data_IF_162799695664
#
_entry.id   IF_162799695664
#
_cell.length_a   1.000
_cell.length_b   1.000
_cell.length_c   1.000
_cell.angle_alpha   90.00
_cell.angle_beta   90.00
_cell.angle_gamma   90.00
#
_symmetry.space_group_name_H-M   'P 1'
#
loop_
_entity.id
_entity.type
_entity.pdbx_description
1 polymer ?
#
# COMPACT_ATOMS: atom_id res chain seq x y z
N UNK A 1 27.11 -3.74 -16.34
CA UNK A 1 26.05 -3.22 -16.14
C UNK A 1 24.53 -4.16 -15.95
N UNK A 2 24.23 -4.03 -14.65
CA UNK A 2 23.27 -5.53 -14.46
C UNK A 2 22.18 -5.05 -15.00
N UNK A 3 21.54 -5.14 -16.40
CA UNK A 3 20.48 -5.34 -16.98
C UNK A 3 18.99 -5.64 -16.03
N UNK A 4 18.62 -4.57 -15.06
CA UNK A 4 17.25 -5.25 -14.37
C UNK A 4 16.40 -5.93 -15.17
N UNK A 5 15.97 -7.16 -14.76
CA UNK A 5 14.66 -7.10 -16.21
C UNK A 5 13.40 -6.32 -16.13
N UNK A 6 13.37 -5.60 -16.95
CA UNK A 6 11.77 -4.99 -17.01
C UNK A 6 10.77 -5.70 -17.40
N UNK A 7 9.90 -5.30 -16.20
CA UNK A 7 8.20 -6.23 -16.75
C UNK A 7 7.95 -5.23 -17.10
N UNK A 8 6.81 -5.96 -18.46
CA UNK A 8 6.34 -5.97 -19.47
C UNK A 8 4.77 -5.66 -19.03
N UNK A 9 4.14 -5.00 -19.59
CA UNK A 9 2.88 -4.06 -19.75
C UNK A 9 1.74 -5.30 -19.45
N UNK A 10 2.15 -6.77 -20.47
CA UNK A 10 1.09 -7.15 -20.25
C UNK A 10 1.18 -8.00 -18.80
N UNK A 11 2.10 -8.44 -18.04
CA UNK A 11 2.59 -8.44 -16.61
C UNK A 11 1.82 -7.77 -15.37
N UNK A 12 1.84 -6.43 -15.79
CA UNK A 12 1.42 -5.42 -15.05
C UNK A 12 -0.47 -5.42 -14.94
N UNK A 13 -0.52 -5.59 -16.19
CA UNK A 13 -2.14 -5.93 -16.45
C UNK A 13 -2.90 -6.95 -15.74
N UNK A 14 -2.06 -8.49 -16.26
CA UNK A 14 -2.52 -9.52 -15.86
C UNK A 14 -2.46 -9.73 -13.95
N UNK A 15 -1.47 -9.05 -13.34
CA UNK A 15 -1.63 -9.15 -12.16
C UNK A 15 -2.37 -8.07 -11.48
N UNK A 16 -2.44 -6.49 -11.76
CA UNK A 16 -3.59 -5.58 -10.96
C UNK A 16 -5.07 -6.65 -11.46
N UNK A 17 -5.49 -7.16 -12.24
CA UNK A 17 -6.82 -7.95 -12.37
C UNK A 17 -6.75 -9.00 -11.57
N UNK A 18 -6.00 -9.99 -11.81
CA UNK A 18 -5.52 -11.08 -10.59
C UNK A 18 -5.82 -10.43 -9.03
N UNK A 19 -5.07 -9.56 -8.75
CA UNK A 19 -4.95 -8.76 -7.67
C UNK A 19 -5.73 -8.05 -6.81
N UNK A 20 -6.47 -7.44 -8.06
CA UNK A 20 -8.23 -6.96 -7.84
C UNK A 20 -9.26 -7.92 -7.07
N UNK A 21 -9.28 -9.28 -7.97
CA UNK A 21 -10.10 -10.46 -7.19
C UNK A 21 -9.53 -11.04 -6.10
N UNK A 22 -8.36 -10.98 -5.87
CA UNK A 22 -7.91 -11.84 -4.77
C UNK A 22 -8.35 -10.76 -3.20
N UNK A 23 -8.06 -9.58 -3.66
CA UNK A 23 -8.40 -8.46 -2.72
C UNK A 23 -10.05 -8.29 -2.33
N UNK A 24 -10.88 -8.86 -3.23
CA UNK A 24 -12.33 -9.06 -2.66
C UNK A 24 -12.51 -9.71 -1.82
N UNK A 25 -12.39 -11.10 -0.97
CA UNK A 25 -12.80 -11.57 0.08
C UNK A 25 -12.57 -10.77 1.10
N UNK A 26 -11.25 -9.75 1.38
CA UNK A 26 -10.97 -8.61 2.16
C UNK A 26 -12.36 -7.80 2.55
N UNK A 27 -12.27 -6.90 1.28
CA UNK A 27 -13.15 -6.33 1.30
C UNK A 27 -15.01 -6.43 1.93
N UNK A 28 -15.42 -7.76 1.20
CA UNK A 28 -16.54 -8.68 1.66
C UNK A 28 -16.47 -9.17 3.25
N UNK A 29 -15.31 -9.20 3.51
CA UNK A 29 -15.31 -9.09 5.19
C UNK A 29 -15.27 -8.29 6.01
N UNK A 30 -14.76 -7.28 5.60
CA UNK A 30 -15.20 -5.99 6.66
C UNK A 30 -16.61 -5.25 5.98
N UNK A 31 -16.89 -5.76 4.67
CA UNK A 31 -18.47 -5.24 4.29
C UNK A 31 -19.22 -5.72 5.19
N UNK A 32 -19.39 -7.25 5.62
CA UNK A 32 -20.41 -7.78 6.03
C UNK A 32 -20.17 -7.54 7.61
N UNK A 33 -18.91 -7.44 8.45
CA UNK A 33 -18.72 -7.28 9.68
C UNK A 33 -19.19 -5.46 10.10
N UNK A 34 -18.73 -4.76 9.41
CA UNK A 34 -19.03 -2.94 9.62
C UNK A 34 -19.61 -2.48 8.61
N UNK A 35 -20.49 -3.17 7.81
CA UNK A 35 -21.15 -2.16 6.92
C UNK A 35 -20.36 -1.61 5.58
N UNK A 36 -21.10 -1.40 4.70
CA UNK A 36 -20.88 -0.29 3.54
C UNK A 36 -20.01 1.03 3.71
N UNK A 37 -20.74 1.69 4.41
CA UNK A 37 -19.96 2.99 5.05
C UNK A 37 -18.45 2.50 4.85
N UNK A 38 -18.11 1.69 5.80
CA UNK A 38 -16.90 1.29 6.15
C UNK A 38 -15.75 1.36 4.88
N UNK A 39 -16.21 0.59 4.19
CA UNK A 39 -15.40 0.38 2.85
C UNK A 39 -15.75 1.22 2.21
N UNK A 40 -16.25 1.86 1.70
CA UNK A 40 -16.91 3.55 1.04
C UNK A 40 -15.66 4.41 1.94
N UNK A 41 -15.75 4.80 3.19
CA UNK A 41 -14.90 5.34 3.98
C UNK A 41 -13.32 5.32 3.66
N UNK A 42 -12.65 4.24 3.67
CA UNK A 42 -11.25 3.40 3.63
C UNK A 42 -10.88 4.50 1.99
N UNK A 43 -11.89 3.84 1.00
CA UNK A 43 -11.64 3.86 -0.35
C UNK A 43 -11.29 5.91 -0.82
N UNK A 44 -12.12 6.71 -0.07
CA UNK A 44 -12.17 7.46 -0.01
C UNK A 44 -10.84 8.28 0.42
N UNK A 45 -10.81 7.83 1.68
CA UNK A 45 -9.60 8.05 2.90
C UNK A 45 -8.20 7.59 1.78
N UNK A 46 -8.42 6.40 1.25
CA UNK A 46 -6.77 6.17 0.43
C UNK A 46 -6.77 7.07 -0.39
N UNK A 47 -8.15 7.27 -1.23
CA UNK A 47 -7.84 8.16 -2.80
C UNK A 47 -7.21 9.42 -2.18
N UNK A 48 -7.73 9.93 -1.33
CA UNK A 48 -6.90 11.55 -0.66
C UNK A 48 -5.74 11.10 -0.05
N UNK A 49 -5.07 10.45 0.82
CA UNK A 49 -3.86 10.70 1.28
C UNK A 49 -2.88 10.05 0.13
N UNK A 50 -3.02 8.73 -1.33
CA UNK A 50 -2.23 8.80 -1.94
C UNK A 50 -2.42 10.22 -3.23
N UNK A 51 -3.67 10.92 -2.87
CA UNK A 51 -3.16 11.77 -3.69
C UNK A 51 -2.93 13.01 -3.07
N UNK A 52 -2.90 13.21 -2.06
CA UNK A 52 -2.16 14.40 -1.46
C UNK A 52 -0.65 13.83 -1.13
N UNK A 53 -0.20 12.93 -0.98
CA UNK A 53 1.25 12.40 -1.05
C UNK A 53 1.96 12.29 -2.01
N UNK A 54 0.96 12.07 -3.38
CA UNK A 54 2.01 12.31 -4.90
C UNK A 54 1.71 13.33 -5.20
N UNK A 55 1.44 14.49 -4.80
CA UNK A 55 1.39 15.86 -5.22
C UNK A 55 2.55 16.42 -4.55
N UNK A 56 2.26 16.04 -2.83
CA UNK A 56 3.35 16.76 -2.38
C UNK A 56 4.95 16.25 -2.59
N UNK A 57 4.92 14.68 -2.67
CA UNK A 57 6.23 14.15 -3.43
C UNK A 57 6.41 14.54 -4.77
N UNK A 58 5.95 15.20 -5.77
CA UNK A 58 6.20 15.89 -6.51
C UNK A 58 6.61 17.11 -6.36
N UNK A 59 6.01 17.65 -5.93
CA UNK A 59 6.28 19.28 -5.71
C UNK A 59 7.27 19.53 -5.15
N UNK A 60 7.81 18.85 -3.80
CA UNK A 60 9.08 19.01 -3.13
C UNK A 60 10.33 18.65 -3.48
N UNK A 61 11.01 20.12 -3.30
CA UNK A 61 12.61 19.88 -3.34
C UNK A 61 13.45 19.02 -2.69
N UNK A 62 13.26 18.22 -1.57
CA UNK A 62 13.80 17.37 -1.07
C UNK A 62 13.42 16.16 -1.55
N UNK A 63 15.10 15.65 -1.74
CA UNK A 63 15.35 14.64 -1.84
C UNK A 63 14.90 13.28 -0.75
N UNK A 64 14.07 12.59 -0.89
CA UNK A 64 13.77 11.42 -0.07
C UNK A 64 14.41 10.04 0.04
N UNK A 65 14.91 10.10 -0.74
CA UNK A 65 15.83 9.12 -1.27
C UNK A 65 16.36 8.04 -0.05
N UNK A 66 16.65 8.47 1.31
CA UNK A 66 17.09 8.41 2.49
C UNK A 66 16.01 7.01 3.12
N UNK A 67 14.77 7.20 2.87
CA UNK A 67 13.62 6.70 3.19
C UNK A 67 13.41 5.14 2.93
N UNK A 68 13.99 4.75 1.23
CA UNK A 68 14.25 3.05 0.98
C UNK A 68 15.11 2.17 1.55
N UNK A 69 15.88 2.56 2.36
CA UNK A 69 16.70 1.60 2.98
C UNK A 69 15.88 1.27 4.69
N UNK A 70 14.73 2.49 5.72
CA UNK A 70 13.86 2.66 6.30
C UNK A 70 12.77 1.52 5.38
N UNK A 71 11.85 1.69 4.90
CA UNK A 71 10.93 1.19 4.32
C UNK A 71 10.82 -0.02 4.43
N UNK A 72 12.15 -0.19 2.89
CA UNK A 72 12.75 -2.33 3.10
C UNK A 72 12.10 -3.02 4.07
N UNK A 73 13.03 -2.25 5.38
CA UNK A 73 13.10 -3.23 6.48
C UNK A 73 11.52 -3.00 7.76
N UNK A 74 11.06 -2.04 7.23
CA UNK A 74 9.47 -1.94 7.87
C UNK A 74 8.24 -2.77 7.17
N UNK A 75 8.91 -2.93 5.40
CA UNK A 75 7.81 -4.04 4.65
C UNK A 75 8.44 -5.26 5.27
N UNK A 76 9.55 -5.97 5.62
CA UNK A 76 10.05 -6.83 6.03
C UNK A 76 9.55 -7.30 7.12
N UNK A 77 9.76 -6.42 7.89
CA UNK A 77 8.99 -6.86 9.19
C UNK A 77 7.45 -7.03 9.03
N UNK A 78 6.33 -6.20 8.61
CA UNK A 78 5.01 -5.93 8.27
C UNK A 78 4.79 -7.36 7.78
N UNK A 79 5.59 -8.19 6.80
CA UNK A 79 5.44 -9.47 5.98
C UNK A 79 5.66 -10.24 6.85
N UNK A 80 6.56 -10.31 7.98
CA UNK A 80 7.01 -11.45 8.93
C UNK A 80 6.08 -11.43 9.99
N UNK A 81 5.43 -10.22 10.09
CA UNK A 81 4.33 -10.27 11.25
C UNK A 81 2.87 -11.02 10.55
N UNK A 82 2.83 -10.45 9.15
CA UNK A 82 1.78 -11.12 8.33
C UNK A 82 1.61 -12.44 8.51
N UNK A 83 2.97 -13.12 8.22
CA UNK A 83 2.96 -14.67 8.14
C UNK A 83 2.87 -15.13 9.63
N UNK A 84 3.27 -14.74 10.35
CA UNK A 84 3.15 -15.15 11.97
C UNK A 84 1.22 -15.52 12.62
N UNK A 85 0.97 -13.99 11.84
CA UNK A 85 -0.60 -13.93 12.29
C UNK A 85 -1.45 -14.80 11.64
N UNK A 86 -1.05 -16.05 10.27
CA UNK A 86 -1.39 -16.86 10.07
C UNK A 86 -1.76 -17.99 11.22
N UNK A 87 -0.84 -18.23 12.04
CA UNK A 87 -0.42 -19.50 12.59
C UNK A 87 -0.91 -18.93 14.43
N UNK A 88 -0.82 -17.65 14.52
CA UNK A 88 -0.95 -17.17 15.74
C UNK A 88 -1.58 -16.05 15.87
N UNK A 89 -3.37 -16.02 15.46
CA UNK A 89 -4.13 -14.43 15.09
C UNK A 89 -3.24 -13.22 16.29
N UNK A 90 -3.16 -12.34 15.67
CA UNK A 90 -3.32 -11.15 16.58
C UNK A 90 -5.17 -10.78 17.68
N UNK A 91 -4.36 -10.34 18.37
CA UNK A 91 -5.93 -9.90 19.24
C UNK A 91 -6.22 -8.09 18.53
N UNK A 92 -7.66 -8.06 18.54
CA UNK A 92 -8.07 -6.58 18.07
C UNK A 92 -7.45 -5.54 17.54
N UNK A 93 -6.58 -4.93 19.20
CA UNK A 93 -5.97 -4.75 19.80
C UNK A 93 -4.51 -3.99 18.94
N UNK A 94 -3.72 -5.44 18.66
CA UNK A 94 -2.74 -5.65 18.25
C UNK A 94 -2.57 -5.53 16.65
N UNK A 95 -3.67 -5.70 16.32
CA UNK A 95 -4.25 -5.34 14.38
C UNK A 95 -4.61 -3.73 14.26
N UNK A 96 -5.43 -3.25 15.16
CA UNK A 96 -5.15 -1.89 14.91
C UNK A 96 -3.60 -1.20 14.99
N UNK A 97 -2.46 -1.62 15.54
CA UNK A 97 -1.66 -1.11 15.56
C UNK A 97 -0.74 -1.51 14.29
N UNK A 98 -0.68 -2.96 14.25
CA UNK A 98 -0.61 -3.18 12.77
C UNK A 98 -1.25 -2.13 11.87
N UNK A 99 -2.27 -2.17 11.53
CA UNK A 99 -2.91 -1.90 10.39
C UNK A 99 -2.21 -0.31 9.87
N UNK A 100 -2.27 0.40 11.33
CA UNK A 100 -1.43 2.02 11.96
C UNK A 100 -0.26 1.91 11.34
N UNK A 101 0.40 1.36 11.68
CA UNK A 101 1.86 0.92 11.30
C UNK A 101 1.78 0.77 9.51
N UNK A 102 1.05 -0.10 9.00
CA UNK A 102 0.72 -0.24 7.50
C UNK A 102 0.37 0.93 6.78
N UNK A 103 -0.56 1.46 7.28
CA UNK A 103 -0.65 2.83 6.70
C UNK A 103 0.32 3.66 6.84
N UNK A 104 1.07 4.04 7.57
CA UNK A 104 2.42 4.80 7.73
C UNK A 104 3.38 4.24 6.71
N UNK A 105 3.70 3.09 6.71
CA UNK A 105 4.66 2.42 5.77
C UNK A 105 4.25 2.56 4.49
N UNK A 106 3.39 2.68 3.91
CA UNK A 106 3.00 2.86 2.67
C UNK A 106 2.67 3.70 2.47
N UNK A 107 2.35 4.85 3.44
CA UNK A 107 1.95 6.32 2.58
C UNK A 107 4.01 6.97 2.40
N UNK A 108 4.39 6.06 3.15
CA UNK A 108 6.34 6.44 2.90
C UNK A 108 6.60 5.48 1.64
N UNK A 109 6.17 4.49 1.22
CA UNK A 109 6.63 4.32 -0.09
C UNK A 109 5.93 5.39 -1.17
N UNK A 110 4.72 5.50 -1.01
CA UNK A 110 4.23 6.43 -1.93
C UNK A 110 5.21 7.90 -2.21
N UNK A 111 5.11 8.46 -0.99
CA UNK A 111 6.43 9.43 -1.01
C UNK A 111 7.30 9.28 -1.64
N UNK A 112 7.95 7.91 -0.84
CA UNK A 112 9.59 7.78 -1.87
C UNK A 112 9.16 7.57 -3.52
N UNK A 113 8.50 6.51 -3.83
CA UNK A 113 8.25 6.09 -5.10
C UNK A 113 7.87 7.47 -6.17
N UNK A 114 6.75 8.66 -5.98
CA UNK A 114 6.69 9.83 -6.51
C UNK A 114 7.84 10.69 -6.32
N UNK A 115 8.73 10.61 -5.27
CA UNK A 115 9.71 11.90 -5.01
C UNK A 115 11.11 11.34 -6.03
N UNK A 116 10.90 9.53 -5.96
CA UNK A 116 11.82 9.18 -6.95
C UNK A 116 11.94 9.16 -8.40
N UNK A 117 10.70 9.03 -9.14
CA UNK A 117 10.28 9.56 -10.38
C UNK A 117 10.52 10.96 -10.61
N UNK A 118 10.61 11.55 -9.72
CA UNK A 118 10.55 12.88 -9.77
C UNK A 118 11.81 13.40 -10.07
N UNK A 119 12.54 13.48 -8.83
CA UNK A 119 14.22 13.49 -9.04
C UNK A 119 15.13 12.57 -10.07
N UNK A 120 14.91 11.64 -10.06
CA UNK A 120 16.07 10.72 -11.02
C UNK A 120 14.98 10.22 -12.27
N UNK A 121 14.00 10.99 -12.75
CA UNK A 121 13.43 10.37 -13.83
C UNK A 121 12.99 9.12 -14.04
N UNK A 122 11.99 8.35 -14.75
CA UNK A 122 11.97 7.15 -15.61
C UNK A 122 11.89 7.06 -17.22
N UNK A 123 12.66 5.53 -17.57
CA UNK A 123 12.89 5.58 -18.62
C UNK A 123 11.31 4.43 -18.91
N UNK A 124 11.26 4.39 -20.36
CA UNK A 124 10.45 3.68 -21.41
C UNK A 124 9.99 2.70 -20.51
N UNK A 125 11.38 1.65 -20.22
CA UNK A 125 11.15 0.21 -20.22
C UNK A 125 11.37 0.03 -18.60
N UNK A 126 10.96 1.40 -17.77
CA UNK A 126 10.98 1.48 -16.31
C UNK A 126 9.22 1.31 -15.79
N UNK A 127 8.75 2.09 -17.03
CA UNK A 127 7.04 2.21 -16.49
C UNK A 127 6.01 1.47 -16.08
N UNK A 128 6.22 0.10 -16.23
CA UNK A 128 5.18 -0.95 -15.92
C UNK A 128 5.71 -1.20 -14.58
N UNK A 129 6.93 -1.11 -13.95
CA UNK A 129 7.72 -1.86 -12.43
C UNK A 129 6.97 -0.45 -12.07
N UNK A 130 7.17 0.93 -12.19
CA UNK A 130 6.70 2.04 -10.97
C UNK A 130 5.35 2.30 -11.25
N UNK A 131 4.37 1.68 -12.08
CA UNK A 131 3.20 1.55 -12.23
C UNK A 131 2.50 0.45 -10.94
N UNK A 132 3.16 -0.71 -11.23
CA UNK A 132 2.98 -1.53 -10.52
C UNK A 132 3.15 -1.22 -8.73
N UNK A 133 4.29 -1.00 -8.46
CA UNK A 133 5.13 -0.56 -7.26
C UNK A 133 3.55 0.82 -6.68
N UNK A 134 3.82 1.47 -7.82
CA UNK A 134 2.38 2.60 -7.05
C UNK A 134 0.80 1.87 -6.52
N UNK A 135 0.55 1.20 -7.79
CA UNK A 135 -0.60 -0.08 -7.53
C UNK A 135 -0.48 -0.82 -6.27
N UNK A 136 0.33 -0.92 -5.69
CA UNK A 136 0.27 -2.29 -4.57
C UNK A 136 0.98 -1.28 -3.30
N UNK A 137 1.71 0.06 -3.73
CA UNK A 137 1.43 1.22 -2.08
C UNK A 137 -0.34 1.00 -2.36
N UNK A 138 -0.80 1.73 -3.36
CA UNK A 138 -2.63 1.87 -3.03
C UNK A 138 -3.17 1.16 -2.63
N UNK A 139 -3.10 -0.46 -2.93
CA UNK A 139 -4.12 -1.12 -2.61
C UNK A 139 -3.24 -1.92 -1.15
N UNK A 140 -2.44 -1.61 -0.62
CA UNK A 140 -1.64 -1.81 0.88
C UNK A 140 -2.32 -1.05 1.65
N UNK A 141 -2.37 0.02 1.10
CA UNK A 141 -2.63 1.86 2.03
C UNK A 141 -4.41 1.18 2.25
N UNK A 142 -4.78 0.90 1.09
CA UNK A 142 -6.54 1.03 1.11
C UNK A 142 -6.83 -0.86 2.20
N UNK A 143 -5.80 -1.50 2.10
CA UNK A 143 -6.30 -3.22 3.04
C UNK A 143 -5.88 -2.22 4.64
N UNK A 144 -4.87 -1.63 4.78
CA UNK A 144 -4.93 -1.60 6.08
C UNK A 144 -5.62 -0.16 6.74
N UNK A 145 -5.97 0.48 5.79
CA UNK A 145 -6.88 1.82 6.08
C UNK A 145 -8.51 0.69 6.39
N UNK A 146 -8.66 0.12 5.67
CA UNK A 146 -10.01 -0.63 5.86
C UNK A 146 -10.03 -1.70 7.01
N UNK A 147 -8.83 -2.24 7.17
CA UNK A 147 -8.82 -3.01 8.63
C UNK A 147 -8.82 -2.20 9.59
N UNK A 148 -8.09 -0.53 9.75
CA UNK A 148 -8.31 0.13 10.65
C UNK A 148 -9.30 0.75 11.31
N UNK A 149 -10.74 0.71 9.79
CA UNK A 149 -11.88 1.27 10.09
C UNK A 149 -12.84 0.06 10.39
N UNK A 150 -12.68 -0.86 9.71
CA UNK A 150 -13.55 -2.24 10.38
C UNK A 150 -12.75 -2.61 11.59
N UNK A 151 -12.09 -2.85 12.39
CA UNK A 151 -12.11 -3.09 13.71
C UNK A 151 -12.57 -2.01 14.75
N UNK A 152 -12.18 -0.79 14.55
CA UNK A 152 -12.42 0.07 14.92
C UNK A 152 -14.48 0.22 15.46
N UNK A 153 -14.98 -0.01 13.96
CA UNK A 153 -16.24 0.46 13.99
C UNK A 153 -17.03 -1.00 14.69
N UNK A 154 -16.36 -2.23 14.80
CA UNK A 154 -16.78 -3.47 15.24
C UNK A 154 -16.45 -3.71 16.97
N UNK A 155 -15.74 -3.05 17.37
CA UNK A 155 -15.51 -2.82 18.96
C UNK A 155 -16.81 -1.66 19.70
N UNK A 156 -18.13 -1.21 18.66
CA UNK A 156 -18.52 -0.40 19.01
C UNK A 156 -19.92 -1.33 19.12
#
# INVERSE_FOLDING_TARGET
MRRKKAIGYTFLYSFTLISGITTYPIIAHYLAAAGTNVVILAGVTTTVVFGGLSIYATTTKRDLSFLGGMLFAALLALVVISIFNIFSPLSSTAMLVFSFIGILVFSGYILYDFNRMKHYGVTAEEVPLMALNLYLDFINLFINILRFFGILASDD
#
